data_IF_988414168555
#
_entry.id   IF_988414168555
#
_cell.length_a   1.000
_cell.length_b   1.000
_cell.length_c   1.000
_cell.angle_alpha   90.00
_cell.angle_beta   90.00
_cell.angle_gamma   90.00
#
_symmetry.space_group_name_H-M   'P 1'
#
loop_
_entity.id
_entity.type
_entity.pdbx_description
1 polymer ?
#
# COMPACT_ATOMS: atom_id res chain seq x y z
N UNK A 1 7.34 13.58 4.12
CA UNK A 1 8.74 13.45 3.13
C UNK A 1 8.63 14.44 2.16
N UNK A 2 10.10 14.79 1.86
CA UNK A 2 10.01 15.99 0.87
C UNK A 2 11.41 14.84 0.09
N UNK A 3 11.16 15.22 -1.09
CA UNK A 3 11.76 15.00 -2.64
C UNK A 3 12.63 16.34 -2.95
N UNK A 4 13.60 15.79 -2.88
CA UNK A 4 14.68 17.01 -3.80
C UNK A 4 15.56 16.35 -5.21
N UNK A 5 16.34 16.93 -5.66
CA UNK A 5 16.97 16.73 -7.16
C UNK A 5 18.14 15.03 -6.52
N UNK A 6 18.16 15.36 -5.36
CA UNK A 6 19.41 14.65 -5.03
C UNK A 6 19.16 13.52 -4.15
N UNK A 7 18.35 13.50 -3.29
CA UNK A 7 18.10 12.85 -2.21
C UNK A 7 16.41 12.85 -1.69
N UNK A 8 16.02 12.11 -1.05
CA UNK A 8 14.48 11.90 -0.20
C UNK A 8 14.92 12.62 1.40
N UNK A 9 13.77 13.54 2.11
CA UNK A 9 14.26 13.74 3.19
C UNK A 9 12.69 13.27 3.93
N UNK A 10 12.33 12.50 5.47
CA UNK A 10 11.81 12.83 6.02
C UNK A 10 11.65 13.28 7.12
N UNK A 11 11.00 14.04 7.70
CA UNK A 11 10.38 14.59 8.93
C UNK A 11 9.78 13.53 9.86
N UNK A 12 9.99 13.06 10.96
CA UNK A 12 9.32 12.33 12.21
C UNK A 12 9.53 13.28 13.36
N UNK A 13 8.31 13.17 13.43
CA UNK A 13 7.86 13.69 15.34
C UNK A 13 7.93 12.42 16.32
N UNK A 14 8.40 12.64 17.24
CA UNK A 14 8.86 11.95 18.74
C UNK A 14 8.07 12.34 19.63
N UNK A 15 6.73 11.41 19.62
CA UNK A 15 5.57 11.94 20.74
C UNK A 15 6.26 11.76 21.94
N UNK A 16 7.82 10.87 22.66
CA UNK A 16 8.33 10.49 23.57
C UNK A 16 9.45 11.59 24.27
N UNK A 17 9.62 12.48 23.39
CA UNK A 17 10.75 13.36 23.54
C UNK A 17 10.06 14.78 23.03
N UNK A 18 8.88 14.49 22.27
CA UNK A 18 8.35 15.91 21.89
C UNK A 18 9.70 16.60 20.74
N UNK A 19 10.02 15.98 19.78
CA UNK A 19 11.10 16.69 19.41
C UNK A 19 10.88 15.93 17.63
N UNK A 20 10.89 17.25 16.52
CA UNK A 20 11.11 16.55 15.44
C UNK A 20 12.82 16.22 15.12
N UNK A 21 12.68 14.69 14.13
CA UNK A 21 14.17 14.50 13.53
C UNK A 21 14.10 14.68 12.54
N UNK A 22 15.02 15.26 11.38
CA UNK A 22 15.17 15.02 10.01
C UNK A 22 15.92 13.61 10.14
N UNK A 23 15.04 12.73 8.99
CA UNK A 23 15.69 11.77 8.26
C UNK A 23 16.06 11.86 7.01
N UNK A 24 17.33 11.76 5.97
CA UNK A 24 17.63 12.17 5.10
C UNK A 24 18.45 10.62 4.36
N UNK A 25 17.89 10.17 2.99
CA UNK A 25 18.26 9.43 2.17
C UNK A 25 19.57 9.68 2.01
N UNK A 26 20.56 8.20 1.60
CA UNK A 26 21.74 8.44 0.71
C UNK A 26 20.96 9.26 -1.30
N UNK A 27 22.22 9.61 -1.44
CA UNK A 27 22.04 9.66 -2.92
C UNK A 27 21.41 9.42 -3.90
N UNK A 28 20.68 9.75 -4.66
CA UNK A 28 19.88 8.58 -5.51
C UNK A 28 20.80 7.35 -6.28
N UNK A 29 21.81 7.73 -6.70
CA UNK A 29 22.75 6.35 -6.84
C UNK A 29 22.53 5.56 -5.77
N UNK A 30 23.15 6.07 -4.82
CA UNK A 30 23.31 5.20 -3.47
C UNK A 30 22.28 4.35 -3.29
N UNK A 31 21.16 4.87 -3.46
CA UNK A 31 19.76 4.56 -2.89
C UNK A 31 19.18 3.40 -3.74
N UNK A 32 19.56 3.80 -5.25
CA UNK A 32 19.31 2.88 -6.39
C UNK A 32 20.40 1.96 -6.50
N UNK A 33 21.18 1.65 -6.21
CA UNK A 33 22.33 0.83 -6.68
C UNK A 33 21.89 -0.62 -6.49
N UNK A 34 22.13 -1.56 -7.42
CA UNK A 34 21.59 -2.79 -7.92
C UNK A 34 20.23 -3.11 -8.00
N UNK A 35 19.43 -1.87 -8.01
CA UNK A 35 17.96 -2.34 -8.36
C UNK A 35 17.47 -2.26 -9.51
N UNK A 36 18.42 -1.95 -10.65
CA UNK A 36 18.35 -1.53 -11.98
C UNK A 36 17.43 -0.38 -12.39
N UNK A 37 17.39 0.82 -11.71
CA UNK A 37 16.82 1.41 -11.64
C UNK A 37 17.65 2.61 -12.00
N UNK A 38 17.25 3.07 -13.45
CA UNK A 38 18.57 4.39 -13.99
C UNK A 38 18.41 5.45 -13.38
N UNK A 39 19.50 5.92 -12.80
CA UNK A 39 19.52 7.82 -12.34
C UNK A 39 19.57 8.85 -13.58
N UNK A 40 19.84 8.14 -14.94
CA UNK A 40 20.19 8.78 -16.04
C UNK A 40 18.78 9.59 -16.51
N UNK A 41 17.62 9.05 -15.76
CA UNK A 41 15.94 9.97 -16.53
C UNK A 41 16.18 10.83 -15.99
N UNK A 42 15.62 12.10 -16.44
CA UNK A 42 15.91 13.63 -16.02
C UNK A 42 14.18 13.50 -15.30
N UNK A 43 13.58 12.44 -14.84
CA UNK A 43 12.81 12.38 -13.88
C UNK A 43 12.77 11.89 -12.55
N UNK A 44 12.46 12.42 -11.76
CA UNK A 44 12.90 11.95 -10.53
C UNK A 44 11.65 10.77 -9.93
N UNK A 45 11.84 9.70 -9.54
CA UNK A 45 10.49 8.66 -8.95
C UNK A 45 9.55 9.40 -8.31
N UNK A 46 8.16 8.82 -8.70
CA UNK A 46 7.28 9.39 -8.39
C UNK A 46 6.48 8.39 -7.14
N UNK A 47 6.73 8.93 -6.10
CA UNK A 47 5.96 8.24 -4.65
C UNK A 47 4.63 8.20 -4.31
N UNK A 48 4.12 7.29 -4.26
CA UNK A 48 2.66 7.33 -3.74
C UNK A 48 2.08 6.23 -3.06
N UNK A 49 0.77 6.51 -2.53
CA UNK A 49 0.11 5.02 -1.72
C UNK A 49 0.66 4.89 -0.44
N UNK A 50 1.34 6.30 0.39
CA UNK A 50 1.56 5.86 1.55
C UNK A 50 1.19 4.78 2.71
N UNK A 51 1.62 3.68 2.92
CA UNK A 51 1.07 2.78 3.79
C UNK A 51 2.47 2.57 5.58
N UNK A 52 2.05 1.77 6.25
CA UNK A 52 2.39 1.53 7.61
C UNK A 52 1.47 0.23 7.83
N UNK A 53 3.18 -0.67 8.01
CA UNK A 53 3.10 -1.79 8.57
C UNK A 53 4.78 -2.02 9.08
N UNK A 54 4.39 -3.16 10.21
CA UNK A 54 5.74 -3.70 10.91
C UNK A 54 6.84 -2.45 10.72
N UNK A 55 5.97 -1.43 11.99
CA UNK A 55 7.12 -0.47 11.88
C UNK A 55 7.79 0.22 10.65
N UNK A 56 7.51 0.06 9.52
CA UNK A 56 7.80 0.53 8.43
C UNK A 56 7.06 1.59 7.51
N UNK A 57 7.16 2.77 7.06
CA UNK A 57 6.40 3.23 5.62
C UNK A 57 6.96 2.88 4.65
N UNK A 58 5.73 2.67 3.65
CA UNK A 58 6.02 1.94 2.58
C UNK A 58 5.28 2.80 1.51
N UNK A 59 5.97 3.07 0.12
CA UNK A 59 5.00 3.97 -0.62
C UNK A 59 5.38 3.12 -2.48
N UNK A 60 4.64 3.09 -2.90
CA UNK A 60 4.82 2.57 -4.17
C UNK A 60 5.51 3.32 -5.43
N UNK A 61 6.53 3.23 -5.80
CA UNK A 61 7.64 4.00 -6.69
C UNK A 61 6.72 3.43 -8.18
N UNK A 62 6.44 4.74 -8.85
CA UNK A 62 5.77 4.86 -10.20
C UNK A 62 6.73 3.86 -10.87
N UNK A 63 5.76 3.06 -12.12
CA UNK A 63 6.35 2.59 -13.21
C UNK A 63 7.62 1.67 -13.06
N UNK A 64 8.49 1.52 -11.87
CA UNK A 64 9.71 0.60 -12.12
C UNK A 64 9.54 -0.69 -10.74
N UNK A 65 7.78 -0.73 -10.45
CA UNK A 65 7.93 -2.24 -9.73
C UNK A 65 8.58 -2.16 -8.30
N UNK A 66 9.15 -1.27 -7.78
CA UNK A 66 9.74 -0.93 -6.76
C UNK A 66 8.73 -0.84 -5.49
N UNK A 67 8.91 -0.97 -4.41
CA UNK A 67 8.75 0.09 -2.95
C UNK A 67 10.07 0.89 -2.10
N UNK A 68 9.34 2.23 -2.06
CA UNK A 68 10.32 2.65 -1.26
C UNK A 68 9.82 2.72 0.07
N UNK A 69 10.64 2.28 1.24
CA UNK A 69 10.55 1.83 2.03
C UNK A 69 11.66 2.90 3.41
N UNK A 70 11.22 3.18 4.22
CA UNK A 70 10.98 4.12 5.43
C UNK A 70 11.03 3.52 7.04
N UNK A 71 12.49 2.25 7.53
CA UNK A 71 12.32 1.81 8.49
C UNK A 71 12.26 2.99 9.36
N UNK A 72 11.28 3.04 10.44
CA UNK A 72 11.03 3.61 11.98
C UNK A 72 12.00 3.64 13.08
N UNK A 73 12.22 2.32 13.14
CA UNK A 73 13.05 1.75 14.20
C UNK A 73 14.70 2.68 13.66
N UNK A 74 15.29 2.14 12.61
CA UNK A 74 16.47 2.24 12.22
C UNK A 74 16.73 3.34 11.74
N UNK A 75 15.41 4.19 11.16
CA UNK A 75 15.55 5.81 10.61
C UNK A 75 16.23 5.97 9.45
N UNK A 76 15.96 4.47 8.35
CA UNK A 76 16.84 4.38 7.05
C UNK A 76 15.92 4.48 6.41
N UNK A 77 16.07 4.79 4.96
CA UNK A 77 15.61 4.27 3.99
C UNK A 77 16.15 3.22 3.19
N UNK A 78 15.31 2.51 2.32
CA UNK A 78 15.86 1.25 1.34
C UNK A 78 14.32 1.13 0.59
N UNK A 79 15.34 0.23 -0.64
CA UNK A 79 14.41 0.07 -2.10
C UNK A 79 14.11 -1.42 -1.76
N UNK A 80 12.67 -2.24 -1.86
CA UNK A 80 12.59 -3.31 -1.96
C UNK A 80 11.85 -3.30 -3.26
N UNK A 81 12.09 -4.81 -3.71
CA UNK A 81 11.51 -5.25 -4.83
C UNK A 81 9.73 -5.77 -4.59
N UNK A 82 9.03 -5.46 -5.52
CA UNK A 82 7.38 -6.30 -5.70
C UNK A 82 7.68 -7.73 -5.79
N UNK A 83 6.32 -8.19 -5.49
CA UNK A 83 5.77 -9.23 -5.52
C UNK A 83 6.29 -9.87 -7.16
N UNK A 84 6.08 -10.84 -7.68
CA UNK A 84 6.37 -11.19 -9.13
C UNK A 84 5.15 -11.28 -9.68
N UNK A 85 5.34 -10.25 -10.99
CA UNK A 85 3.66 -10.43 -11.61
C UNK A 85 2.77 -9.23 -11.09
N UNK A 86 3.20 -8.72 -9.79
CA UNK A 86 2.71 -7.26 -9.83
C UNK A 86 2.80 -6.28 -10.82
N UNK A 87 2.10 -6.05 -12.00
CA UNK A 87 2.31 -5.00 -12.78
C UNK A 87 1.44 -3.61 -12.93
N UNK A 88 1.50 -3.13 -11.96
CA UNK A 88 0.92 -2.03 -11.48
C UNK A 88 0.51 -1.68 -10.31
N UNK A 89 0.21 -0.91 -9.28
CA UNK A 89 -1.06 -0.81 -8.21
C UNK A 89 -2.25 -0.27 -8.59
N UNK A 90 -3.31 -0.79 -8.00
CA UNK A 90 -3.23 -0.95 -6.49
C UNK A 90 -3.32 -1.79 -5.70
N UNK A 91 -1.74 -1.93 -4.84
CA UNK A 91 -1.48 -2.87 -3.74
C UNK A 91 -1.93 -2.56 -2.49
N UNK A 92 -1.56 -3.79 -1.32
CA UNK A 92 -1.74 -3.03 -0.16
C UNK A 92 -0.74 -3.52 1.15
N UNK A 93 -0.09 -3.17 1.81
CA UNK A 93 0.91 -3.68 2.80
C UNK A 93 0.17 -3.60 4.00
N UNK A 94 -0.08 -4.52 4.81
CA UNK A 94 0.18 -5.33 5.85
C UNK A 94 1.16 -6.24 7.00
N UNK A 95 0.90 -6.19 7.91
CA UNK A 95 1.51 -6.70 8.91
C UNK A 95 1.22 -8.14 8.58
N UNK A 96 1.88 -9.32 8.46
CA UNK A 96 1.62 -10.67 8.38
C UNK A 96 1.22 -11.62 9.55
N UNK A 97 2.28 -10.70 10.55
CA UNK A 97 2.81 -11.83 11.66
C UNK A 97 4.25 -11.45 12.08
N UNK A 98 4.42 -11.59 12.84
CA UNK A 98 5.84 -11.96 13.64
C UNK A 98 6.65 -10.93 13.26
N UNK A 99 6.52 -9.09 12.44
CA UNK A 99 6.96 -8.55 12.12
C UNK A 99 7.54 -8.96 10.90
N UNK A 100 6.63 -9.63 9.78
CA UNK A 100 6.58 -10.06 8.33
C UNK A 100 5.58 -8.61 7.64
N UNK A 101 6.43 -7.95 6.60
CA UNK A 101 5.48 -7.63 5.83
C UNK A 101 4.13 -8.74 4.80
N UNK A 102 2.94 -8.23 5.15
CA UNK A 102 2.30 -9.07 4.20
C UNK A 102 1.99 -7.79 2.77
N UNK A 103 1.76 -8.51 1.82
CA UNK A 103 1.45 -7.40 0.59
C UNK A 103 0.21 -8.10 -0.19
N UNK A 104 -1.11 -7.39 -0.65
CA UNK A 104 -2.35 -7.88 -0.91
C UNK A 104 -2.31 -6.98 -2.58
N UNK A 105 -2.42 -7.86 -3.63
CA UNK A 105 -2.31 -7.26 -4.70
C UNK A 105 -3.56 -8.27 -6.01
N UNK A 106 -4.58 -6.70 -6.41
CA UNK A 106 -5.75 -7.19 -7.14
C UNK A 106 -5.10 -7.75 -8.22
N UNK A 107 -4.99 -8.83 -9.00
CA UNK A 107 -4.77 -9.50 -10.54
C UNK A 107 -5.66 -9.92 -11.41
N UNK A 108 -5.48 -9.37 -12.57
CA UNK A 108 -6.89 -10.03 -13.43
C UNK A 108 -6.12 -11.11 -14.41
N UNK A 109 -6.96 -11.84 -14.41
CA UNK A 109 -6.54 -12.81 -14.96
C UNK A 109 -7.41 -12.86 -16.64
N UNK A 110 -5.86 -12.50 -17.59
CA UNK A 110 -6.09 -12.39 -19.25
C UNK A 110 -6.72 -13.16 -19.81
N UNK A 111 -7.42 -14.67 -19.48
CA UNK A 111 -7.96 -15.48 -20.17
C UNK A 111 -9.55 -15.42 -19.96
N UNK A 112 -10.64 -14.81 -19.16
CA UNK A 112 -11.82 -14.60 -18.66
C UNK A 112 -11.93 -13.17 -17.99
N UNK A 113 -11.03 -12.08 -17.87
CA UNK A 113 -11.59 -11.04 -17.56
C UNK A 113 -11.85 -11.27 -15.66
N UNK A 114 -11.57 -12.25 -15.01
CA UNK A 114 -11.57 -12.62 -13.43
C UNK A 114 -10.91 -11.91 -12.53
N UNK A 115 -11.06 -11.56 -11.80
CA UNK A 115 -9.93 -10.62 -10.47
C UNK A 115 -9.60 -11.89 -9.66
N UNK A 116 -8.49 -11.76 -8.96
CA UNK A 116 -8.39 -12.36 -8.06
C UNK A 116 -7.57 -11.61 -7.04
N UNK A 117 -7.61 -11.72 -5.66
CA UNK A 117 -7.08 -10.96 -4.84
C UNK A 117 -6.09 -12.15 -4.36
N UNK A 118 -4.32 -11.37 -4.51
CA UNK A 118 -3.36 -12.27 -4.44
C UNK A 118 -2.76 -11.65 -3.00
N UNK A 119 -2.55 -12.73 -2.19
CA UNK A 119 -2.10 -12.45 -0.85
C UNK A 119 -0.32 -13.07 -0.45
N UNK A 120 0.71 -12.16 -0.27
CA UNK A 120 2.03 -12.72 -0.80
C UNK A 120 2.58 -12.06 0.72
N UNK A 121 3.71 -13.09 1.61
CA UNK A 121 4.41 -12.30 2.43
C UNK A 121 6.05 -12.59 2.33
N UNK A 122 6.75 -11.37 2.81
CA UNK A 122 8.07 -11.28 2.74
C UNK A 122 8.49 -11.83 3.18
N UNK A 123 9.38 -13.17 3.19
CA UNK A 123 10.64 -13.95 4.18
C UNK A 123 11.52 -13.04 4.86
N UNK A 124 11.73 -13.29 5.72
CA UNK A 124 12.74 -12.93 6.82
C UNK A 124 14.33 -13.86 6.57
N UNK A 125 13.91 -15.50 6.12
CA UNK A 125 14.93 -16.37 6.36
C UNK A 125 15.74 -16.71 5.04
N UNK A 126 16.82 -17.05 4.55
CA UNK A 126 17.37 -17.32 3.26
C UNK A 126 18.21 -16.16 2.66
N UNK A 127 19.18 -17.00 1.40
CA UNK A 127 20.05 -16.14 0.91
C UNK A 127 19.71 -14.82 -0.07
N UNK A 128 18.36 -14.22 -0.19
CA UNK A 128 17.57 -12.93 0.16
C UNK A 128 16.07 -12.86 0.54
N UNK A 129 17.13 -11.48 1.32
CA UNK A 129 16.00 -11.19 2.25
C UNK A 129 15.01 -10.16 1.68
N UNK A 130 14.41 -10.44 0.08
CA UNK A 130 13.89 -9.80 -0.49
C UNK A 130 12.71 -10.85 -1.18
N UNK A 131 12.24 -11.66 -0.97
CA UNK A 131 11.61 -12.23 -1.39
C UNK A 131 10.43 -12.83 -0.90
N UNK A 132 9.44 -12.33 -2.25
CA UNK A 132 7.73 -12.86 -1.68
C UNK A 132 7.90 -13.82 -1.67
N UNK A 133 6.48 -15.18 -0.59
CA UNK A 133 5.99 -15.73 -1.31
C UNK A 133 4.51 -15.67 -1.44
N UNK A 134 4.36 -16.34 -1.96
CA UNK A 134 2.12 -16.98 -2.17
C UNK A 134 1.86 -17.29 -1.01
N UNK A 135 0.89 -17.02 -0.02
CA UNK A 135 0.26 -17.61 0.36
C UNK A 135 -1.27 -17.76 0.40
N UNK A 136 -2.21 -17.10 -0.24
CA UNK A 136 -3.58 -17.19 -0.63
C UNK A 136 -3.90 -16.47 -2.07
N UNK A 137 -4.27 -17.31 -2.53
CA UNK A 137 -5.41 -16.59 -3.31
C UNK A 137 -6.81 -16.17 -3.01
N UNK A 138 -7.40 -15.09 -3.14
CA UNK A 138 -8.90 -15.36 -2.97
C UNK A 138 -9.61 -14.64 -4.29
N UNK A 139 -10.43 -15.45 -4.56
CA UNK A 139 -11.52 -15.18 -5.62
C UNK A 139 -12.00 -14.22 -5.63
N UNK A 140 -12.22 -12.81 -6.45
CA UNK A 140 -13.28 -12.07 -6.61
C UNK A 140 -14.44 -12.44 -7.63
N UNK A 141 -15.67 -11.82 -7.38
CA UNK A 141 -16.96 -12.03 -8.57
C UNK A 141 -16.28 -10.92 -10.15
N UNK A 142 -16.74 -12.07 -10.83
CA UNK A 142 -16.32 -11.64 -11.90
C UNK A 142 -17.03 -9.99 -12.70
N UNK A 143 -17.29 -9.18 -13.70
CA UNK A 143 -17.93 -8.60 -14.58
C UNK A 143 -17.85 -6.88 -13.39
N UNK A 144 -17.25 -7.09 -12.58
CA UNK A 144 -16.37 -6.10 -11.55
C UNK A 144 -15.40 -5.77 -11.54
N UNK A 145 -14.81 -4.11 -11.07
CA UNK A 145 -13.79 -3.29 -11.02
C UNK A 145 -13.21 -3.11 -9.97
N UNK A 146 -12.06 -4.06 -9.44
CA UNK A 146 -11.80 -3.60 -8.19
C UNK A 146 -10.66 -2.92 -7.62
N UNK A 147 -10.35 -1.79 -6.05
CA UNK A 147 -9.73 -1.22 -5.98
C UNK A 147 -9.71 -1.20 -4.41
N UNK A 148 -7.81 -1.43 -4.01
CA UNK A 148 -7.82 -1.56 -2.94
C UNK A 148 -7.40 -0.08 -2.85
N UNK A 149 -7.73 0.49 -1.66
CA UNK A 149 -7.66 1.71 -1.11
C UNK A 149 -6.57 2.06 0.24
N UNK A 150 -6.80 0.80 1.06
CA UNK A 150 -6.05 1.04 2.61
C UNK A 150 -5.76 -0.12 2.91
N UNK A 151 -5.30 -0.30 4.18
CA UNK A 151 -5.02 -1.26 5.17
C UNK A 151 -4.71 -0.57 6.64
N UNK A 152 -4.75 -1.36 7.78
CA UNK A 152 -4.91 -0.95 8.96
C UNK A 152 -3.57 -2.31 9.59
N UNK A 153 -3.45 -3.04 10.70
CA UNK A 153 -2.73 -3.69 10.74
C UNK A 153 -3.97 -5.09 10.93
N UNK A 154 -5.78 -4.90 10.99
CA UNK A 154 -6.13 -5.93 11.27
C UNK A 154 -6.72 -6.17 9.70
N UNK A 155 -7.38 -4.55 9.36
CA UNK A 155 -8.37 -4.74 8.17
C UNK A 155 -7.82 -4.09 7.22
N UNK A 156 -8.30 -4.40 5.73
CA UNK A 156 -7.85 -4.17 4.78
C UNK A 156 -9.27 -3.55 3.99
N UNK A 157 -9.53 -2.31 3.05
CA UNK A 157 -10.01 -1.73 2.08
C UNK A 157 -10.78 -2.09 0.92
N UNK A 158 -11.32 -3.15 0.04
CA UNK A 158 -11.03 -3.14 -0.69
C UNK A 158 -12.80 -2.47 -1.66
N UNK A 159 -12.66 -2.00 -2.25
CA UNK A 159 -13.64 -1.07 -3.22
C UNK A 159 -13.75 -2.13 -4.53
N UNK A 160 -15.31 -1.78 -4.64
CA UNK A 160 -16.09 -2.97 -5.57
C UNK A 160 -16.62 -1.95 -6.82
N UNK A 161 -16.46 -1.72 -8.06
CA UNK A 161 -17.36 -0.90 -9.28
C UNK A 161 -17.60 -1.87 -10.09
N UNK A 162 -19.08 -1.94 -10.48
CA UNK A 162 -19.96 -2.34 -12.30
C UNK A 162 -18.61 -1.98 -13.49
N UNK A 163 -18.12 -3.07 -13.96
CA UNK A 163 -17.57 -2.68 -14.94
C UNK A 163 -18.57 -2.04 -16.27
N UNK A 164 -18.83 -0.48 -15.52
CA UNK A 164 -19.15 0.00 -17.01
C UNK A 164 -18.50 -0.07 -18.31
N UNK A 165 -18.69 -0.14 -19.65
CA UNK A 165 -18.65 -0.35 -20.74
C UNK A 165 -18.14 0.91 -20.83
N UNK A 166 -17.00 1.53 -21.62
CA UNK A 166 -16.64 2.71 -22.24
C UNK A 166 -18.12 3.61 -23.36
N UNK A 167 -19.33 2.95 -23.30
CA UNK A 167 -20.18 3.90 -24.05
C UNK A 167 -21.12 4.51 -22.80
N UNK A 168 -20.95 4.87 -21.99
CA UNK A 168 -22.01 5.33 -21.08
C UNK A 168 -22.03 6.90 -20.92
N UNK A 169 -22.24 7.59 -22.01
CA UNK A 169 -22.01 9.11 -21.39
C UNK A 169 -22.65 9.67 -20.67
N UNK A 170 -23.25 8.96 -19.61
CA UNK A 170 -24.23 9.78 -18.32
C UNK A 170 -23.23 9.92 -16.90
N UNK A 171 -22.85 10.84 -16.70
CA UNK A 171 -22.62 11.40 -15.52
C UNK A 171 -23.27 10.74 -14.11
N UNK A 172 -23.73 9.61 -14.46
CA UNK A 172 -24.76 9.05 -13.31
C UNK A 172 -23.25 8.35 -12.71
N UNK A 173 -22.64 8.32 -11.69
CA UNK A 173 -21.61 7.61 -11.11
C UNK A 173 -22.23 6.18 -10.27
N UNK A 174 -21.63 5.60 -11.09
CA UNK A 174 -21.75 3.69 -10.58
C UNK A 174 -21.44 3.56 -8.81
N UNK A 175 -22.73 3.13 -8.02
CA UNK A 175 -22.22 2.65 -6.96
C UNK A 175 -21.19 1.60 -6.91
N UNK A 176 -20.55 2.63 -5.38
CA UNK A 176 -19.34 1.68 -4.91
C UNK A 176 -19.51 0.47 -4.03
N UNK A 177 -19.15 -0.73 -4.21
CA UNK A 177 -19.71 -1.29 -2.98
C UNK A 177 -18.28 -1.53 -2.27
N UNK A 178 -18.23 -1.57 -0.53
CA UNK A 178 -17.35 -1.22 -0.26
C UNK A 178 -17.37 -2.58 0.96
N UNK A 179 -16.14 -3.23 1.27
CA UNK A 179 -15.63 -4.39 1.54
C UNK A 179 -14.55 -4.29 2.34
N UNK A 180 -14.54 -4.89 3.61
CA UNK A 180 -13.65 -5.20 4.15
C UNK A 180 -13.28 -7.05 4.45
N UNK A 181 -11.73 -6.82 4.48
CA UNK A 181 -10.86 -7.56 4.89
C UNK A 181 -10.13 -8.04 6.10
N UNK A 182 -10.51 -8.87 6.83
CA UNK A 182 -9.78 -9.57 8.13
C UNK A 182 -8.73 -10.24 7.56
N UNK A 183 -7.66 -9.11 7.83
CA UNK A 183 -5.82 -9.67 7.82
C UNK A 183 -5.58 -11.28 7.45
N UNK A 184 -6.27 -11.78 9.35
CA UNK A 184 -5.70 -12.78 10.24
C UNK A 184 -6.55 -14.01 9.49
N UNK A 185 -8.12 -13.75 9.30
CA UNK A 185 -8.96 -14.74 9.05
C UNK A 185 -8.89 -14.85 7.29
N UNK A 186 -8.40 -13.52 6.49
CA UNK A 186 -8.21 -13.48 5.41
C UNK A 186 -10.19 -13.78 4.94
N UNK A 187 -10.86 -13.47 5.07
CA UNK A 187 -12.21 -13.45 5.20
C UNK A 187 -12.97 -12.01 4.48
N UNK A 188 -13.28 -12.08 3.40
CA UNK A 188 -13.91 -11.03 3.12
C UNK A 188 -15.55 -10.49 3.26
N UNK A 189 -15.87 -8.83 3.79
CA UNK A 189 -17.50 -8.83 4.31
C UNK A 189 -17.50 -7.66 3.61
N UNK A 190 -18.95 -7.40 3.44
CA UNK A 190 -19.80 -6.27 3.01
C UNK A 190 -20.01 -5.22 4.12
N UNK A 191 -19.95 -3.82 3.37
CA UNK A 191 -19.83 -3.11 4.98
C UNK A 191 -20.70 -2.62 4.92
N UNK A 192 -20.47 -1.82 3.55
CA UNK A 192 -21.96 -0.85 3.17
C UNK A 192 -21.85 -0.34 1.60
N UNK A 193 -22.47 0.53 0.81
CA UNK A 193 -22.87 0.97 -0.10
C UNK A 193 -22.05 2.17 -0.64
N UNK A 194 -21.81 2.75 -1.06
CA UNK A 194 -21.31 4.44 -1.48
C UNK A 194 -21.46 4.90 -2.95
N UNK A 195 -22.67 5.90 -3.01
CA UNK A 195 -23.60 6.59 -3.74
C UNK A 195 -22.22 7.55 -5.02
N UNK A 196 -20.68 7.67 -4.32
CA UNK A 196 -20.09 8.58 -4.72
C UNK A 196 -18.50 7.74 -4.67
N UNK A 197 -17.67 8.70 -5.55
CA UNK A 197 -16.27 7.85 -5.71
C UNK A 197 -15.27 8.48 -4.26
N UNK A 198 -14.95 7.13 -3.68
CA UNK A 198 -13.65 8.19 -2.75
C UNK A 198 -12.56 7.59 -3.19
N UNK A 199 -11.89 8.65 -3.62
CA UNK A 199 -10.68 8.54 -4.13
C UNK A 199 -9.44 8.21 -3.30
N UNK A 200 -9.54 8.40 -2.06
CA UNK A 200 -8.72 8.25 -0.91
C UNK A 200 -9.52 7.52 0.99
N UNK A 201 -9.48 6.57 0.97
CA UNK A 201 -10.03 6.63 2.21
C UNK A 201 -9.39 6.24 3.35
N UNK A 202 -9.06 6.18 4.30
CA UNK A 202 -8.61 6.08 6.00
C UNK A 202 -9.14 5.40 6.64
N UNK A 203 -8.49 3.85 6.60
CA UNK A 203 -9.56 3.43 8.11
C UNK A 203 -9.32 3.95 9.12
N UNK A 204 -10.22 4.42 10.04
CA UNK A 204 -10.11 4.43 11.34
C UNK A 204 -10.85 3.78 12.42
N UNK A 205 -10.12 3.13 12.89
CA UNK A 205 -10.30 1.72 13.99
C UNK A 205 -10.37 2.37 15.54
N UNK A 206 -10.09 3.41 15.70
CA UNK A 206 -10.02 4.05 17.43
C UNK A 206 -11.50 4.83 17.48
N UNK A 207 -11.75 5.34 18.17
CA UNK A 207 -12.67 6.45 18.89
C UNK A 207 -11.76 7.46 19.24
N UNK A 208 -11.93 8.57 18.13
CA UNK A 208 -12.00 9.88 18.81
C UNK A 208 -11.78 10.05 20.43
N UNK A 209 -10.15 10.59 20.60
CA UNK A 209 -9.81 11.06 22.06
C UNK A 209 -11.01 11.74 22.62
N UNK A 210 -11.64 11.76 23.92
CA UNK A 210 -12.67 12.19 24.18
C UNK A 210 -12.42 13.91 24.12
N UNK A 211 -13.02 14.87 23.54
CA UNK A 211 -13.06 16.15 23.71
C UNK A 211 -13.32 16.41 24.60
N UNK A 212 -13.52 16.22 25.91
CA UNK A 212 -14.06 16.42 27.56
C UNK A 212 -12.37 16.50 27.91
N UNK A 213 -12.25 17.81 27.97
CA UNK A 213 -10.49 18.03 28.89
C UNK A 213 -10.68 17.05 30.64
N UNK A 214 -10.11 16.28 31.41
CA UNK A 214 -10.44 16.50 32.47
C UNK A 214 -9.82 17.72 32.93
N UNK A 215 -10.84 18.17 33.97
CA UNK A 215 -10.70 18.82 34.53
C UNK A 215 -9.74 18.57 36.15
N UNK A 216 -9.10 19.47 35.77
CA UNK A 216 -8.05 19.14 37.12
C UNK A 216 -8.91 19.19 38.43
#
# INVERSE_FOLDING_TARGET
>A
MAQCKTKLVAFVFSSSTGEWRAVASQGWGDLLVGTGVSTASSKSPVFFGRQYACACFYWVMDWRQKLLMLDTRRMEFSIADLPPGCRRPPIAIVDAGEGRPGMFAVREHDADGTFDLYYTIRQNEGQSFNQWQMEKTIPLESGYRYFLRGATERYLLLLRSEDDSPSSSSLEMSDLECFSLDVKTLQLESVCRLKHHILRAHIYTNFPPSLSSQTI
#
